data_IF_601451709949
#
_entry.id   IF_601451709949
#
_cell.length_a   1.000
_cell.length_b   1.000
_cell.length_c   1.000
_cell.angle_alpha   90.00
_cell.angle_beta   90.00
_cell.angle_gamma   90.00
#
_symmetry.space_group_name_H-M   'P 1'
#
loop_
_entity.id
_entity.type
_entity.pdbx_description
1 polymer ?
#
# COMPACT_ATOMS: atom_id res chain seq x y z
N UNK A 1 3.06 -6.83 48.20
CA UNK A 1 4.14 -5.79 47.49
C UNK A 1 4.07 -6.04 45.88
N UNK A 2 3.25 -4.75 45.36
CA UNK A 2 3.30 -4.65 43.78
C UNK A 2 3.24 -5.84 42.65
N UNK A 3 1.90 -5.83 42.08
CA UNK A 3 1.29 -4.92 41.12
C UNK A 3 1.81 -4.63 40.09
N UNK A 4 0.40 -4.70 38.90
CA UNK A 4 0.64 -4.90 37.41
C UNK A 4 1.06 -6.33 36.53
N UNK A 5 -0.01 -6.41 36.15
CA UNK A 5 -0.76 -6.63 35.09
C UNK A 5 0.09 -6.20 33.51
N UNK A 6 -0.06 -7.11 32.60
CA UNK A 6 -0.39 -7.25 31.12
C UNK A 6 -1.43 -7.66 30.33
N UNK A 7 -2.75 -7.20 30.18
CA UNK A 7 -3.54 -7.88 29.50
C UNK A 7 -3.27 -7.10 28.60
N UNK A 8 -3.23 -8.64 27.37
CA UNK A 8 -4.19 -7.43 25.60
C UNK A 8 -3.01 -7.68 24.42
N UNK A 9 -3.54 -9.04 23.90
CA UNK A 9 -2.59 -9.31 22.67
C UNK A 9 -3.80 -10.16 21.88
N UNK A 10 -5.03 -9.27 21.70
CA UNK A 10 -6.16 -9.64 20.93
C UNK A 10 -6.34 -9.10 19.47
N UNK A 11 -6.07 -7.49 19.66
CA UNK A 11 -6.15 -6.60 18.84
C UNK A 11 -4.87 -5.83 18.01
N UNK A 12 -3.20 -6.00 18.65
CA UNK A 12 -2.58 -5.66 18.17
C UNK A 12 -1.53 -5.99 16.90
N UNK A 13 -2.23 -7.49 16.80
CA UNK A 13 -1.22 -8.13 16.23
C UNK A 13 -1.81 -7.78 14.49
N UNK A 14 -3.22 -7.29 13.84
CA UNK A 14 -3.63 -6.81 12.50
C UNK A 14 -3.23 -5.94 12.48
N UNK A 15 -2.78 -4.51 13.32
CA UNK A 15 -2.37 -2.93 13.24
C UNK A 15 -1.24 -3.67 12.63
N UNK A 16 -0.07 -4.27 13.88
CA UNK A 16 1.54 -5.01 13.67
C UNK A 16 1.72 -5.41 12.17
N UNK A 17 0.76 -6.07 11.31
CA UNK A 17 1.26 -6.43 10.24
C UNK A 17 1.16 -5.26 9.11
N UNK A 18 0.07 -4.82 8.83
CA UNK A 18 -0.09 -3.47 8.19
C UNK A 18 0.90 -2.64 8.57
N UNK A 19 1.17 -2.29 9.52
CA UNK A 19 1.93 -0.94 10.24
C UNK A 19 3.85 -1.88 9.47
N UNK A 20 3.51 -2.97 9.74
CA UNK A 20 5.26 -3.79 9.56
C UNK A 20 5.44 -3.78 7.71
N UNK A 21 4.13 -4.24 6.68
CA UNK A 21 4.18 -4.21 5.22
C UNK A 21 4.58 -2.11 5.07
N UNK A 22 3.74 -1.35 5.49
CA UNK A 22 4.26 -0.54 5.46
C UNK A 22 5.71 0.24 6.01
N UNK A 23 6.00 0.15 7.02
CA UNK A 23 7.48 -0.07 7.41
C UNK A 23 8.55 -0.71 6.69
N UNK A 24 8.06 -1.55 6.03
CA UNK A 24 8.85 -2.85 4.95
C UNK A 24 8.98 -1.80 3.63
N UNK A 25 7.96 -1.28 3.22
CA UNK A 25 7.60 -0.26 1.90
C UNK A 25 8.87 0.72 2.40
N UNK A 26 8.19 1.32 3.85
CA UNK A 26 9.33 3.08 3.79
C UNK A 26 10.87 2.40 4.05
N UNK A 27 10.76 1.12 4.36
CA UNK A 27 12.93 0.51 4.63
C UNK A 27 13.32 0.55 3.03
N UNK A 28 12.51 -0.43 2.65
CA UNK A 28 12.97 -0.56 1.11
C UNK A 28 13.58 0.98 0.57
N UNK A 29 12.54 1.28 0.78
CA UNK A 29 12.32 2.66 -0.07
C UNK A 29 13.34 4.13 0.51
N UNK A 30 14.22 3.60 1.92
CA UNK A 30 14.76 3.88 2.57
C UNK A 30 16.48 3.67 2.04
N UNK A 31 16.09 2.11 1.77
CA UNK A 31 17.49 1.70 1.56
C UNK A 31 18.04 2.29 -0.17
N UNK A 32 17.01 2.70 -0.90
CA UNK A 32 17.30 3.16 -2.39
C UNK A 32 18.22 4.07 -2.15
N UNK A 33 17.33 5.05 -1.06
CA UNK A 33 17.71 6.14 -0.92
C UNK A 33 19.79 6.76 -0.92
N UNK A 34 20.08 5.59 -0.61
CA UNK A 34 21.76 5.42 -0.24
C UNK A 34 22.08 5.29 -1.47
N UNK A 35 21.71 4.78 -2.48
CA UNK A 35 22.57 4.53 -3.63
C UNK A 35 22.62 5.95 -4.98
N UNK A 36 21.29 7.33 -4.28
CA UNK A 36 21.22 8.15 -5.19
C UNK A 36 21.97 9.63 -5.14
N UNK A 37 22.83 9.43 -3.42
CA UNK A 37 23.72 10.67 -2.81
C UNK A 37 25.01 10.11 -4.12
N UNK A 38 24.98 10.99 -5.34
CA UNK A 38 26.35 11.95 -5.73
C UNK A 38 25.09 12.85 -6.76
N UNK A 39 25.27 13.78 -5.93
CA UNK A 39 25.43 15.29 -6.96
C UNK A 39 25.24 16.08 -5.87
N UNK A 40 25.94 17.21 -6.05
CA UNK A 40 26.15 18.53 -5.02
C UNK A 40 25.01 19.60 -5.11
N UNK A 41 24.41 19.74 -4.17
CA UNK A 41 23.65 21.24 -4.60
C UNK A 41 23.62 22.56 -4.52
N UNK A 42 23.56 22.95 -5.27
CA UNK A 42 23.72 24.12 -5.67
C UNK A 42 22.46 25.16 -4.84
N UNK A 43 23.35 25.99 -3.96
CA UNK A 43 22.08 26.60 -3.27
C UNK A 43 22.17 27.99 -3.46
N UNK A 44 21.05 28.05 -4.02
CA UNK A 44 20.35 29.44 -4.23
C UNK A 44 19.35 29.93 -3.09
N UNK A 45 19.42 30.76 -2.78
CA UNK A 45 18.93 31.58 -1.54
C UNK A 45 17.63 31.35 -1.68
N UNK A 46 16.16 30.82 -0.75
CA UNK A 46 15.21 30.22 -1.09
C UNK A 46 14.56 31.61 -0.31
N UNK A 47 13.83 32.13 -1.12
CA UNK A 47 12.96 33.43 -0.52
C UNK A 47 11.89 32.63 0.03
N UNK A 48 11.83 33.19 1.16
CA UNK A 48 10.85 32.31 2.92
C UNK A 48 9.24 32.22 2.86
N UNK A 49 8.99 32.73 1.02
CA UNK A 49 7.69 33.03 0.74
C UNK A 49 7.45 32.33 -0.60
N UNK A 50 6.59 30.56 -0.53
CA UNK A 50 6.18 30.24 -1.45
C UNK A 50 5.16 31.36 -2.27
N UNK A 51 5.84 31.29 -3.77
CA UNK A 51 5.13 31.68 -5.05
C UNK A 51 3.99 30.86 -5.67
N UNK A 52 2.75 31.41 -5.11
CA UNK A 52 1.90 30.09 -5.64
C UNK A 52 1.25 30.33 -7.37
N UNK A 53 1.66 28.84 -8.12
CA UNK A 53 1.74 28.94 -9.57
C UNK A 53 0.58 27.61 -9.82
N UNK A 54 -0.15 27.94 -11.24
CA UNK A 54 -0.89 26.84 -11.65
C UNK A 54 0.00 25.48 -11.59
N UNK A 55 -0.56 24.17 -11.73
CA UNK A 55 0.20 23.34 -11.90
C UNK A 55 0.27 22.98 -13.64
N UNK A 56 -0.39 23.84 -14.20
CA UNK A 56 -0.99 23.52 -15.63
C UNK A 56 0.07 23.53 -16.72
N UNK A 57 0.84 24.52 -16.07
CA UNK A 57 1.98 24.74 -17.26
C UNK A 57 3.88 24.95 -16.77
N UNK A 58 4.93 24.32 -16.73
CA UNK A 58 6.46 24.71 -16.32
C UNK A 58 6.65 26.41 -17.10
N UNK A 59 6.37 27.51 -15.97
CA UNK A 59 6.99 28.34 -16.51
C UNK A 59 8.68 28.57 -15.79
N UNK A 60 9.66 28.79 -17.12
CA UNK A 60 10.52 29.22 -16.69
C UNK A 60 11.61 29.86 -16.02
N UNK A 61 10.78 31.10 -15.43
CA UNK A 61 10.94 32.31 -14.45
C UNK A 61 11.14 31.86 -13.43
N UNK A 62 10.23 30.55 -12.91
CA UNK A 62 10.03 29.96 -11.56
C UNK A 62 11.45 29.15 -11.61
N UNK A 63 12.44 28.70 -12.36
CA UNK A 63 13.36 27.72 -12.06
C UNK A 63 14.45 28.62 -10.41
N UNK A 64 14.00 27.40 -10.00
CA UNK A 64 15.36 27.31 -8.72
C UNK A 64 14.68 28.18 -7.47
N UNK A 65 13.02 28.62 -7.98
CA UNK A 65 12.33 29.39 -7.12
C UNK A 65 11.52 28.37 -6.08
N UNK A 66 11.44 28.68 -4.81
CA UNK A 66 10.23 28.14 -3.93
C UNK A 66 8.88 28.87 -4.29
N UNK A 67 7.92 27.58 -5.14
CA UNK A 67 6.60 27.63 -5.42
C UNK A 67 5.52 26.82 -4.68
N UNK A 68 4.79 27.53 -4.59
CA UNK A 68 3.77 26.87 -4.38
C UNK A 68 2.50 26.10 -5.19
N UNK A 69 2.09 24.88 -5.04
CA UNK A 69 1.48 24.34 -6.59
C UNK A 69 0.40 22.94 -6.01
N UNK A 70 -0.64 23.60 -6.78
CA UNK A 70 -1.95 22.87 -6.40
C UNK A 70 -2.48 22.45 -7.47
N UNK A 71 -3.36 20.99 -7.46
CA UNK A 71 -4.09 20.59 -8.92
C UNK A 71 -4.12 19.07 -8.14
N UNK A 72 -4.64 18.49 -9.40
CA UNK A 72 -4.96 16.74 -9.40
C UNK A 72 -3.09 16.09 -9.64
N UNK A 73 -2.94 15.32 -8.31
CA UNK A 73 -1.72 14.31 -8.43
C UNK A 73 -2.64 12.95 -9.00
N UNK A 74 -2.03 12.27 -9.65
CA UNK A 74 -2.38 11.73 -10.56
C UNK A 74 -1.19 10.40 -10.80
N UNK A 75 -1.09 9.23 -11.47
CA UNK A 75 -0.33 8.73 -12.01
C UNK A 75 -0.29 8.71 -13.38
N UNK A 76 0.98 8.33 -14.14
CA UNK A 76 1.13 8.27 -15.68
C UNK A 76 0.10 7.37 -16.20
N UNK A 77 0.60 6.21 -15.75
CA UNK A 77 0.38 4.54 -16.24
C UNK A 77 -0.80 4.30 -15.08
N UNK A 78 -1.62 3.08 -15.62
CA UNK A 78 -2.74 2.54 -14.65
C UNK A 78 -1.84 1.40 -14.42
N UNK A 79 -1.60 1.50 -12.92
CA UNK A 79 -1.31 0.38 -12.32
C UNK A 79 -1.85 -1.19 -12.35
N UNK A 80 -1.32 -2.03 -12.71
CA UNK A 80 -1.55 -3.22 -12.89
C UNK A 80 -0.93 -4.66 -12.21
N UNK A 81 -2.08 -5.52 -11.95
CA UNK A 81 -1.52 -7.09 -11.55
C UNK A 81 -1.16 -7.98 -12.73
N UNK A 82 -0.68 -8.14 -12.99
CA UNK A 82 -0.07 -9.13 -14.27
C UNK A 82 -0.62 -10.53 -13.91
N UNK A 83 -0.06 -10.90 -12.24
CA UNK A 83 -0.69 -12.79 -11.99
C UNK A 83 -2.18 -12.45 -12.16
N UNK A 84 -2.51 -11.66 -12.01
CA UNK A 84 -4.28 -11.70 -12.09
C UNK A 84 -5.26 -11.30 -12.39
N UNK A 85 -3.99 -10.33 -13.63
CA UNK A 85 -5.01 -9.45 -15.28
C UNK A 85 -5.76 -8.28 -14.28
N UNK A 86 -6.00 -8.00 -12.80
CA UNK A 86 -6.57 -7.06 -12.91
C UNK A 86 -5.58 -5.68 -12.73
N UNK A 87 -6.38 -4.69 -13.41
CA UNK A 87 -5.97 -2.97 -13.29
C UNK A 87 -6.67 -2.01 -12.70
N UNK A 88 -5.90 -0.93 -12.59
CA UNK A 88 -6.88 0.11 -12.47
C UNK A 88 -7.20 0.84 -13.52
N UNK A 89 -7.83 2.04 -13.42
CA UNK A 89 -8.26 3.19 -14.58
C UNK A 89 -7.45 4.17 -14.34
N UNK A 90 -7.00 4.62 -15.69
CA UNK A 90 -5.75 5.27 -16.06
C UNK A 90 -5.80 6.65 -15.06
N UNK A 91 -4.60 7.06 -14.39
CA UNK A 91 -4.26 7.90 -13.53
C UNK A 91 -4.27 7.99 -12.21
N UNK A 92 -5.08 6.71 -11.70
CA UNK A 92 -4.67 5.51 -10.18
C UNK A 92 -3.38 5.96 -10.33
N UNK A 93 -2.59 6.25 -8.83
CA UNK A 93 -1.39 6.32 -8.13
C UNK A 93 -1.51 4.92 -7.84
N UNK A 94 -2.14 3.87 -7.28
CA UNK A 94 -1.49 2.69 -6.94
C UNK A 94 -2.44 1.66 -7.06
N UNK A 95 -2.41 0.57 -7.09
CA UNK A 95 -3.64 -0.89 -6.72
C UNK A 95 -2.58 -1.78 -6.17
N UNK A 96 -3.68 -2.23 -4.60
CA UNK A 96 -3.31 -2.71 -3.90
C UNK A 96 -4.01 -4.35 -3.75
N UNK A 97 -3.53 -5.18 -3.64
CA UNK A 97 -3.91 -6.55 -3.34
C UNK A 97 -3.40 -6.73 -2.42
N UNK A 98 -4.71 -7.18 -1.76
CA UNK A 98 -4.74 -8.18 -0.12
C UNK A 98 -5.14 -9.70 -0.50
N UNK A 99 -4.44 -10.16 0.05
CA UNK A 99 -4.67 -11.97 -0.03
C UNK A 99 -4.83 -12.56 1.44
N UNK A 100 -5.40 -13.11 1.77
CA UNK A 100 -5.84 -13.88 3.19
C UNK A 100 -6.38 -15.00 3.20
N UNK A 101 -6.30 -16.37 4.02
CA UNK A 101 -5.72 -17.64 3.89
C UNK A 101 -7.00 -17.67 5.03
N UNK A 102 -8.47 -19.00 4.76
CA UNK A 102 -8.76 -19.56 5.65
C UNK A 102 -7.72 -20.05 6.67
N UNK A 103 -7.83 -19.87 8.00
CA UNK A 103 -7.02 -20.59 8.50
C UNK A 103 -7.48 -20.97 10.29
N UNK A 104 -7.30 -21.71 10.96
CA UNK A 104 -7.14 -21.78 12.36
C UNK A 104 -6.28 -20.90 13.19
N UNK A 105 -6.77 -20.12 14.22
CA UNK A 105 -6.01 -19.38 15.27
C UNK A 105 -6.46 -20.07 16.90
N UNK A 106 -5.30 -19.99 17.28
CA UNK A 106 -5.17 -20.63 18.94
C UNK A 106 -5.00 -19.35 19.79
N UNK A 107 -6.18 -19.38 20.68
CA UNK A 107 -5.81 -18.03 22.21
C UNK A 107 -5.61 -19.31 23.06
N UNK A 108 -5.01 -18.68 23.62
CA UNK A 108 -4.54 -19.49 24.84
C UNK A 108 -5.00 -18.49 26.23
N UNK A 109 -5.85 -18.92 27.63
CA UNK A 109 -5.69 -18.47 28.63
C UNK A 109 -5.44 -19.11 29.72
N UNK A 110 -4.24 -18.97 30.29
CA UNK A 110 -3.50 -19.91 30.92
C UNK A 110 -3.39 -21.53 30.46
N UNK A 111 -4.00 -22.26 31.29
CA UNK A 111 -3.80 -23.76 30.64
C UNK A 111 -5.08 -24.25 29.56
N UNK A 112 -6.03 -23.19 29.11
CA UNK A 112 -6.92 -23.69 28.27
C UNK A 112 -6.84 -23.08 26.91
N UNK A 113 -6.64 -23.48 25.76
CA UNK A 113 -7.12 -23.42 24.53
C UNK A 113 -8.15 -22.98 23.61
N UNK A 114 -8.44 -22.23 22.96
CA UNK A 114 -10.11 -22.23 22.18
C UNK A 114 -9.40 -21.66 20.50
N UNK A 115 -9.93 -22.50 19.62
CA UNK A 115 -9.67 -22.41 18.29
C UNK A 115 -10.75 -21.91 17.69
N UNK A 116 -10.42 -21.04 16.75
CA UNK A 116 -11.37 -20.03 16.25
C UNK A 116 -10.14 -20.26 14.60
N UNK A 117 -11.72 -20.35 13.55
CA UNK A 117 -11.29 -20.11 12.57
C UNK A 117 -11.46 -18.71 11.62
N UNK A 118 -10.05 -18.05 11.12
CA UNK A 118 -9.96 -16.99 10.63
C UNK A 118 -9.38 -16.66 9.23
N UNK A 119 -9.68 -15.69 8.92
CA UNK A 119 -8.85 -14.73 7.51
C UNK A 119 -7.85 -14.52 7.82
N UNK A 120 -6.40 -14.49 7.97
CA UNK A 120 -5.54 -13.99 7.78
C UNK A 120 -4.36 -13.65 6.99
N UNK A 121 -4.09 -12.67 6.56
CA UNK A 121 -2.83 -12.68 5.40
C UNK A 121 -1.35 -12.92 5.80
N UNK A 122 -1.32 -13.58 6.94
CA UNK A 122 -0.04 -14.20 7.71
C UNK A 122 -0.34 -15.63 7.68
N UNK A 123 0.45 -16.74 7.46
CA UNK A 123 0.35 -17.79 7.66
C UNK A 123 0.71 -18.27 9.22
N UNK A 124 -0.50 -19.15 9.85
CA UNK A 124 -0.66 -19.26 11.27
C UNK A 124 0.35 -20.73 11.55
N UNK A 125 1.50 -20.32 12.17
CA UNK A 125 1.68 -22.08 12.07
C UNK A 125 1.48 -22.69 13.39
N UNK A 126 0.61 -23.47 12.83
CA UNK A 126 -0.18 -24.66 13.36
C UNK A 126 0.56 -25.69 14.19
N UNK A 127 2.13 -26.06 13.74
CA UNK A 127 2.48 -27.26 14.43
C UNK A 127 3.18 -26.91 15.98
N UNK A 128 2.33 -25.71 16.39
CA UNK A 128 2.48 -25.22 17.48
C UNK A 128 2.04 -25.23 18.26
N UNK A 129 0.52 -25.39 17.68
CA UNK A 129 -0.42 -25.77 18.39
C UNK A 129 -0.82 -26.47 19.51
N UNK A 130 -1.35 -26.09 20.97
CA UNK A 130 -1.50 -27.25 21.96
C UNK A 130 -2.47 -28.63 21.40
N UNK A 131 -3.38 -28.41 20.84
CA UNK A 131 -4.08 -29.50 20.30
C UNK A 131 -4.23 -29.59 18.43
N UNK A 132 -3.04 -29.86 17.98
CA UNK A 132 -3.23 -29.57 16.06
C UNK A 132 -3.72 -30.39 15.80
N UNK A 133 -4.70 -31.93 16.47
CA UNK A 133 -5.00 -32.90 15.79
C UNK A 133 -6.63 -31.70 15.51
N UNK A 134 -7.17 -31.69 14.13
CA UNK A 134 -7.86 -30.80 13.49
C UNK A 134 -8.36 -29.74 13.58
N UNK A 135 -6.71 -28.79 14.16
CA UNK A 135 -6.52 -27.53 13.66
C UNK A 135 -5.12 -27.58 12.59
N UNK A 136 -4.97 -28.19 11.73
CA UNK A 136 -3.94 -28.31 11.13
C UNK A 136 -4.25 -26.99 9.73
N UNK A 137 -2.61 -26.10 9.62
CA UNK A 137 -3.26 -25.10 8.54
C UNK A 137 -2.26 -25.58 7.71
N UNK A 138 -2.77 -24.98 6.16
CA UNK A 138 -1.52 -25.07 5.68
C UNK A 138 -0.08 -23.82 5.48
N UNK A 139 0.99 -25.08 5.09
CA UNK A 139 2.37 -24.46 5.53
C UNK A 139 2.78 -23.44 4.63
N UNK A 140 1.93 -23.53 3.24
CA UNK A 140 2.17 -22.04 2.25
C UNK A 140 0.78 -21.80 1.58
N UNK A 141 1.35 -20.01 1.27
CA UNK A 141 0.02 -19.18 0.62
C UNK A 141 0.72 -19.49 -0.63
N UNK A 142 -0.02 -19.43 -1.93
CA UNK A 142 -0.04 -19.89 -3.08
C UNK A 142 0.32 -17.98 -4.16
N UNK A 143 -0.11 -17.13 -3.18
CA UNK A 143 -0.30 -16.31 -3.33
C UNK A 143 0.09 -15.35 -2.25
N UNK A 144 0.79 -13.80 -2.61
CA UNK A 144 0.49 -13.01 -1.95
C UNK A 144 0.31 -11.44 -1.82
N UNK A 145 0.23 -11.07 -0.89
CA UNK A 145 -0.28 -9.51 -0.93
C UNK A 145 0.56 -8.66 -1.90
N UNK A 146 0.11 -7.72 -2.62
CA UNK A 146 1.50 -6.75 -4.13
C UNK A 146 0.58 -5.74 -3.51
N UNK A 147 1.53 -4.62 -3.63
CA UNK A 147 1.34 -2.84 -4.44
C UNK A 147 2.13 -2.75 -5.46
N UNK A 148 0.78 -2.60 -6.73
CA UNK A 148 1.63 -1.96 -7.76
C UNK A 148 0.93 -0.20 -7.75
N UNK A 149 2.52 0.19 -7.93
CA UNK A 149 2.46 1.64 -8.50
C UNK A 149 2.29 1.85 -9.99
N UNK A 150 1.94 3.20 -10.27
CA UNK A 150 2.11 3.80 -11.33
C UNK A 150 3.68 4.77 -11.44
N UNK A 151 4.32 4.44 -12.99
CA UNK A 151 5.79 4.29 -12.13
C UNK A 151 6.18 5.76 -12.69
N UNK A 152 5.21 6.63 -12.42
CA UNK A 152 5.15 8.18 -12.55
C UNK A 152 4.66 9.03 -12.10
N UNK A 153 4.15 9.88 -10.77
CA UNK A 153 3.77 10.51 -10.49
C UNK A 153 3.30 11.98 -11.11
N UNK A 154 2.14 12.73 -11.67
CA UNK A 154 2.06 14.10 -12.23
C UNK A 154 1.18 15.18 -11.67
N UNK A 155 1.51 16.39 -11.21
CA UNK A 155 0.32 17.03 -10.75
C UNK A 155 0.53 18.11 -11.79
N UNK A 156 -0.17 18.50 -12.54
CA UNK A 156 -0.38 18.94 -13.59
C UNK A 156 0.24 18.40 -15.01
N UNK A 157 1.66 19.49 -15.51
CA UNK A 157 2.71 19.35 -15.72
C UNK A 157 4.19 19.31 -14.92
N UNK A 158 4.03 19.46 -13.25
CA UNK A 158 5.09 18.81 -12.90
C UNK A 158 5.44 17.87 -12.63
N UNK A 159 6.20 17.22 -12.54
CA UNK A 159 7.11 15.64 -11.96
C UNK A 159 7.77 16.24 -10.08
N UNK A 160 7.56 14.90 -9.29
CA UNK A 160 7.94 14.91 -8.15
C UNK A 160 9.22 14.14 -7.77
N UNK A 161 10.23 14.79 -7.62
CA UNK A 161 11.43 14.02 -6.55
C UNK A 161 11.14 12.93 -5.76
N UNK A 162 11.31 11.56 -5.49
CA UNK A 162 10.49 10.25 -4.81
C UNK A 162 10.53 11.05 -3.38
N UNK A 163 12.19 11.87 -2.91
CA UNK A 163 11.19 12.29 -1.13
C UNK A 163 10.06 13.48 -1.33
N UNK A 164 9.65 14.10 -2.22
CA UNK A 164 8.60 15.26 -2.06
C UNK A 164 7.07 14.22 -2.24
N UNK A 165 7.33 13.34 -3.26
CA UNK A 165 6.48 12.19 -3.96
C UNK A 165 5.96 11.40 -2.18
N UNK A 166 6.94 10.82 -1.68
CA UNK A 166 6.38 10.35 -0.25
C UNK A 166 5.69 11.15 0.60
N UNK A 167 5.95 12.47 1.06
CA UNK A 167 5.57 13.25 1.74
C UNK A 167 4.03 13.65 1.29
N UNK A 168 3.85 13.67 -0.48
CA UNK A 168 2.91 14.10 -1.05
C UNK A 168 2.41 12.67 -0.71
N UNK A 169 2.50 11.60 -1.27
CA UNK A 169 1.31 10.18 -0.72
C UNK A 169 1.02 9.91 1.18
N UNK A 170 2.27 10.24 1.62
CA UNK A 170 1.25 10.28 3.48
C UNK A 170 0.13 10.72 3.53
N UNK A 171 -0.03 12.10 3.26
CA UNK A 171 -1.31 13.14 3.27
C UNK A 171 -2.38 12.79 2.28
N UNK A 172 -2.04 11.85 1.18
CA UNK A 172 -3.39 11.20 0.36
C UNK A 172 -4.34 10.24 1.55
N UNK A 173 -5.79 10.67 0.65
CA UNK A 173 -6.62 9.52 1.26
C UNK A 173 -6.40 8.23 0.99
N UNK A 174 -6.88 7.53 2.47
CA UNK A 174 -6.96 5.94 2.38
C UNK A 174 -7.41 5.42 0.89
N UNK A 175 -6.54 4.15 0.68
CA UNK A 175 -6.88 3.39 -0.64
C UNK A 175 -8.21 2.99 -0.37
N UNK A 176 -9.07 3.38 -1.45
CA UNK A 176 -10.92 2.72 -1.68
C UNK A 176 -11.12 1.13 -2.15
N UNK A 177 -12.16 0.33 -1.69
CA UNK A 177 -12.39 -1.37 -2.55
C UNK A 177 -12.48 -0.45 -3.87
N UNK A 178 -11.58 -1.42 -4.35
CA UNK A 178 -12.16 -2.13 -5.77
C UNK A 178 -12.88 -3.34 -6.27
N UNK A 179 -13.89 -3.51 -6.37
CA UNK A 179 -14.55 -4.59 -6.52
C UNK A 179 -13.95 -5.45 -7.84
N UNK A 180 -13.92 -6.96 -7.93
CA UNK A 180 -13.25 -7.61 -8.50
C UNK A 180 -14.27 -9.03 -8.77
N UNK A 181 -14.02 -9.29 -10.34
CA UNK A 181 -14.72 -10.01 -10.47
C UNK A 181 -13.96 -11.60 -11.62
N UNK A 182 -14.26 -12.71 -11.03
CA UNK A 182 -13.11 -13.71 -11.92
C UNK A 182 -13.51 -13.84 -13.03
N UNK A 183 -14.42 -12.95 -13.83
CA UNK A 183 -14.48 -12.95 -15.20
C UNK A 183 -13.42 -11.74 -16.19
N UNK A 184 -12.90 -11.20 -15.24
CA UNK A 184 -12.04 -10.19 -15.43
C UNK A 184 -10.38 -11.29 -15.00
N UNK A 185 -10.37 -12.27 -14.36
CA UNK A 185 -9.18 -13.35 -14.63
C UNK A 185 -8.54 -13.86 -15.90
N UNK A 186 -7.67 -14.18 -15.82
CA UNK A 186 -7.04 -15.25 -16.67
C UNK A 186 -7.55 -16.89 -16.75
N UNK A 187 -7.83 -17.45 -17.90
CA UNK A 187 -8.74 -18.67 -17.47
C UNK A 187 -8.31 -19.85 -16.60
N UNK A 188 -6.74 -19.77 -16.41
CA UNK A 188 -6.45 -20.94 -15.23
C UNK A 188 -7.13 -20.32 -13.97
N UNK A 189 -7.37 -18.71 -13.56
CA UNK A 189 -7.44 -18.60 -12.30
C UNK A 189 -8.79 -17.96 -12.31
N UNK A 190 -9.43 -18.05 -13.51
CA UNK A 190 -11.16 -18.07 -13.37
C UNK A 190 -11.79 -19.38 -13.41
N UNK A 191 -10.92 -20.88 -13.83
CA UNK A 191 -11.40 -21.55 -13.36
C UNK A 191 -11.35 -22.17 -11.73
N UNK A 192 -10.31 -21.59 -11.28
CA UNK A 192 -10.09 -21.70 -9.59
C UNK A 192 -10.94 -20.93 -8.46
N UNK A 193 -10.85 -19.97 -9.56
CA UNK A 193 -11.74 -18.50 -8.22
C UNK A 193 -13.08 -18.27 -8.79
N UNK A 194 -13.60 -18.08 -7.99
CA UNK A 194 -15.34 -17.41 -7.66
C UNK A 194 -15.10 -16.01 -7.44
N UNK A 195 -16.08 -15.48 -7.45
CA UNK A 195 -16.26 -14.00 -7.30
C UNK A 195 -17.69 -13.95 -5.93
N UNK A 196 -17.47 -12.95 -4.85
CA UNK A 196 -18.47 -12.50 -4.08
C UNK A 196 -18.60 -11.62 -3.14
N UNK A 197 -19.30 -10.48 -3.67
CA UNK A 197 -19.03 -9.11 -2.93
C UNK A 197 -17.76 -8.12 -3.13
N UNK A 198 -17.85 -8.53 -4.79
CA UNK A 198 -16.33 -7.82 -5.28
C UNK A 198 -14.92 -8.32 -4.66
N UNK A 199 -14.67 -9.60 -4.10
CA UNK A 199 -13.35 -10.46 -3.42
C UNK A 199 -13.37 -11.62 -4.51
N UNK A 200 -12.70 -11.73 -4.68
CA UNK A 200 -12.30 -13.66 -5.46
C UNK A 200 -11.85 -14.65 -4.13
N UNK A 201 -12.14 -15.79 -4.31
CA UNK A 201 -12.13 -16.78 -3.42
C UNK A 201 -12.12 -18.33 -4.11
N UNK A 202 -11.17 -18.52 -3.38
CA UNK A 202 -10.97 -20.19 -4.14
C UNK A 202 -12.08 -21.64 -4.08
N UNK A 203 -12.68 -21.28 -2.92
CA UNK A 203 -13.89 -22.12 -2.04
C UNK A 203 -15.44 -21.43 -2.65
N UNK A 204 -16.06 -21.98 -1.58
CA UNK A 204 -17.26 -21.51 -1.21
C UNK A 204 -17.31 -20.16 -0.43
N UNK A 205 -17.20 -19.07 -0.75
CA UNK A 205 -17.10 -17.71 0.07
C UNK A 205 -18.03 -17.72 1.33
N UNK A 206 -19.76 -18.41 1.11
CA UNK A 206 -20.48 -18.85 2.39
C UNK A 206 -19.98 -20.05 3.49
N UNK A 207 -19.41 -20.75 2.85
CA UNK A 207 -19.11 -21.88 4.14
C UNK A 207 -17.54 -22.19 3.64
N UNK A 208 -16.55 -21.28 4.13
CA UNK A 208 -14.98 -21.42 3.50
C UNK A 208 -14.24 -22.24 4.16
N UNK A 209 -13.41 -22.94 3.40
CA UNK A 209 -12.94 -23.93 4.15
C UNK A 209 -11.72 -24.30 4.51
N UNK A 210 -10.62 -24.25 5.50
CA UNK A 210 -9.12 -24.24 5.51
C UNK A 210 -8.12 -23.93 4.78
N UNK A 211 -7.97 -23.41 4.36
CA UNK A 211 -6.95 -23.04 3.62
C UNK A 211 -6.91 -22.26 1.86
N UNK A 212 -8.98 -21.72 2.15
CA UNK A 212 -9.54 -21.22 0.75
C UNK A 212 -8.92 -19.91 0.97
N UNK A 213 -8.49 -19.28 -0.07
CA UNK A 213 -8.32 -17.92 -0.19
C UNK A 213 -9.49 -16.80 -0.17
N UNK A 214 -9.10 -15.66 0.46
CA UNK A 214 -9.71 -14.23 -0.20
C UNK A 214 -8.82 -13.33 -0.16
N UNK A 215 -9.42 -12.90 -2.21
CA UNK A 215 -8.41 -12.27 -2.78
C UNK A 215 -9.10 -10.61 -3.14
N UNK A 216 -8.63 -9.37 -2.44
CA UNK A 216 -9.57 -8.47 -2.57
C UNK A 216 -8.49 -7.11 -3.28
N UNK A 217 -9.29 -6.27 -3.71
CA UNK A 217 -8.08 -5.09 -4.43
C UNK A 217 -9.08 -3.73 -3.65
N UNK A 218 -7.79 -2.70 -3.75
CA UNK A 218 -8.02 -1.28 -3.25
C UNK A 218 -7.24 -0.79 -4.12
N UNK A 219 -8.20 0.64 -4.25
CA UNK A 219 -7.35 1.46 -5.40
C UNK A 219 -7.36 2.86 -4.58
N UNK A 220 -5.87 3.56 -4.93
CA UNK A 220 -5.14 5.19 -4.78
C UNK A 220 -5.78 5.13 -5.81
N UNK A 221 -7.00 6.51 -5.81
CA UNK A 221 -7.52 7.20 -7.13
C UNK A 221 -7.23 8.56 -6.93
N UNK A 222 -6.78 9.21 -8.59
CA UNK A 222 -6.30 10.58 -8.31
C UNK A 222 -7.01 11.53 -7.44
N UNK A 223 -5.98 12.39 -6.66
CA UNK A 223 -6.46 13.04 -5.73
C UNK A 223 -5.98 14.55 -5.74
N UNK A 224 -7.04 15.69 -5.57
CA UNK A 224 -6.52 16.99 -6.11
C UNK A 224 -5.86 17.03 -4.55
N UNK A 225 -4.48 17.50 -4.32
CA UNK A 225 -3.56 18.00 -3.60
C UNK A 225 -3.61 19.91 -3.39
N UNK A 226 -3.66 20.26 -2.22
CA UNK A 226 -3.09 21.67 -1.91
C UNK A 226 -2.24 21.60 -1.49
N UNK A 227 -1.20 23.04 -1.99
CA UNK A 227 0.17 23.47 -1.38
C UNK A 227 0.89 22.85 -1.20
N UNK A 228 1.61 22.25 -2.35
CA UNK A 228 2.27 21.47 -2.33
C UNK A 228 3.74 22.70 -2.51
N UNK A 229 4.71 22.73 -1.70
CA UNK A 229 5.93 22.95 -1.69
C UNK A 229 6.75 22.74 -2.82
N UNK A 230 7.98 23.26 -3.30
CA UNK A 230 9.04 22.50 -4.01
C UNK A 230 9.61 23.36 -4.57
N UNK A 231 10.91 23.48 -4.70
CA UNK A 231 11.72 24.03 -5.48
C UNK A 231 11.81 23.76 -7.34
N UNK A 232 11.42 24.52 -8.16
CA UNK A 232 11.25 24.17 -9.49
C UNK A 232 12.12 23.97 -10.30
N UNK A 233 12.54 22.77 -10.74
CA UNK A 233 14.05 22.60 -11.71
C UNK A 233 13.48 21.85 -13.00
N UNK A 234 12.92 22.34 -13.92
CA UNK A 234 12.45 22.30 -15.13
C UNK A 234 11.13 22.02 -14.50
N UNK A 235 10.81 20.77 -15.05
CA UNK A 235 9.72 20.10 -14.86
C UNK A 235 9.25 19.42 -13.65
N UNK A 236 10.89 19.27 -12.93
CA UNK A 236 10.53 18.47 -11.45
C UNK A 236 10.14 19.53 -10.10
N UNK A 237 9.52 19.01 -9.52
CA UNK A 237 9.05 19.66 -8.15
C UNK A 237 10.29 18.90 -7.26
N UNK A 238 11.56 19.44 -6.78
CA UNK A 238 12.50 19.04 -5.14
C UNK A 238 12.45 19.38 -4.43
N UNK A 239 12.36 18.73 -3.12
CA UNK A 239 12.50 18.80 -1.82
C UNK A 239 13.25 20.27 -1.66
N UNK A 240 12.47 21.40 -1.03
CA UNK A 240 13.20 22.51 -0.34
C UNK A 240 14.28 21.83 0.32
N UNK A 241 15.47 22.42 0.72
CA UNK A 241 16.42 21.79 1.23
C UNK A 241 16.05 22.16 3.27
N UNK A 242 16.35 21.09 3.95
CA UNK A 242 15.75 21.35 5.20
C UNK A 242 16.59 22.30 5.83
N UNK A 243 15.97 23.56 6.96
CA UNK A 243 16.35 24.98 7.67
C UNK A 243 17.03 23.53 8.82
#
# INVERSE_FOLDING_TARGET
>A
MSERANRGATTAQVLVGVTLAIAIVALLWLTWRQRTETAPASVATAETTPLAVSADRIDPANQGRLIEVSGRLRGKDAPRDEQFGIHAEAGAIGLMRSVEMRQWEETCAQEKCEYEQVWSAQLIDSSEFRQRQGHENPQRAPFDGDLFDSDELRLGAFRFDPDLAAQVLFDVEAPVALPVRASQLPPNLAATFRDSDGALYTGDPQHPAIGDLRVSYRVIAPVEVSRIHGIQDGEWLRMPAAN
#
